data_IF_225453704381
#
_entry.id   IF_225453704381
#
_cell.length_a   1.000
_cell.length_b   1.000
_cell.length_c   1.000
_cell.angle_alpha   90.00
_cell.angle_beta   90.00
_cell.angle_gamma   90.00
#
_symmetry.space_group_name_H-M   'P 1'
#
loop_
_entity.id
_entity.type
_entity.pdbx_description
1 polymer ?
#
# COMPACT_ATOMS: atom_id res chain seq x y z
N UNK A 1 72.71 18.26 29.87
CA UNK A 1 70.92 18.57 29.97
C UNK A 1 70.14 18.31 28.87
N UNK A 2 69.52 17.95 28.89
CA UNK A 2 68.56 17.83 27.58
C UNK A 2 66.98 18.22 28.10
N UNK A 3 66.81 19.26 27.47
CA UNK A 3 65.13 19.62 27.46
C UNK A 3 64.47 19.51 26.41
N UNK A 4 63.74 18.37 27.06
CA UNK A 4 62.32 17.49 26.38
C UNK A 4 61.15 18.78 26.60
N UNK A 5 60.75 19.19 25.50
CA UNK A 5 59.43 19.81 24.97
C UNK A 5 58.49 18.95 24.99
N UNK A 6 57.63 18.54 25.82
CA UNK A 6 56.26 18.23 25.79
C UNK A 6 55.58 18.67 24.83
N UNK A 7 55.18 18.70 23.95
CA UNK A 7 54.32 18.97 22.87
C UNK A 7 52.73 18.88 23.78
N UNK A 8 51.93 19.44 24.25
CA UNK A 8 50.88 19.50 24.80
C UNK A 8 49.91 19.30 23.08
N UNK A 9 49.39 18.74 23.01
CA UNK A 9 48.64 17.85 22.12
C UNK A 9 47.21 18.61 22.66
N UNK A 10 46.58 20.03 22.33
CA UNK A 10 45.19 20.00 22.89
C UNK A 10 44.25 19.86 21.87
N UNK A 11 43.37 19.37 23.48
CA UNK A 11 42.06 18.03 22.86
C UNK A 11 41.17 19.27 21.93
N UNK A 12 40.84 20.21 22.01
CA UNK A 12 40.04 21.29 21.44
C UNK A 12 40.11 21.04 19.79
N UNK A 13 40.92 20.78 19.20
CA UNK A 13 41.66 21.14 18.12
C UNK A 13 40.84 19.39 17.61
N UNK A 14 41.03 18.33 18.34
CA UNK A 14 40.41 16.98 17.35
C UNK A 14 38.89 17.04 17.75
N UNK A 15 38.33 17.75 18.85
CA UNK A 15 36.64 17.94 18.95
C UNK A 15 36.19 18.62 18.06
N UNK A 16 36.99 19.71 17.35
CA UNK A 16 36.51 20.62 16.04
C UNK A 16 36.31 19.59 14.94
N UNK A 17 37.23 18.84 14.80
CA UNK A 17 37.64 17.85 12.93
C UNK A 17 36.19 17.20 13.52
N UNK A 18 35.76 16.45 15.04
CA UNK A 18 35.16 15.82 14.38
C UNK A 18 33.52 15.54 14.36
N UNK A 19 33.47 16.93 14.67
CA UNK A 19 31.81 17.78 14.94
C UNK A 19 31.58 18.17 13.44
N UNK A 20 32.91 18.89 12.55
CA UNK A 20 32.67 18.88 10.84
C UNK A 20 32.76 18.01 10.56
N UNK A 21 33.56 16.76 10.60
CA UNK A 21 33.22 15.24 9.66
C UNK A 21 31.42 14.83 10.27
N UNK A 22 30.96 15.00 11.62
CA UNK A 22 29.56 14.92 11.92
C UNK A 22 28.91 15.19 10.78
N UNK A 23 29.00 16.63 10.78
CA UNK A 23 27.81 17.60 10.04
C UNK A 23 28.47 17.28 8.50
N UNK A 24 29.44 16.87 8.06
CA UNK A 24 29.67 16.99 6.89
C UNK A 24 28.74 15.34 6.42
N UNK A 25 28.95 14.43 7.09
CA UNK A 25 28.21 13.03 6.93
C UNK A 25 26.93 13.34 6.78
N UNK A 26 26.72 13.86 8.07
CA UNK A 26 24.66 13.99 8.25
C UNK A 26 23.98 15.06 7.05
N UNK A 27 25.18 16.03 6.62
CA UNK A 27 24.48 16.86 5.40
C UNK A 27 24.34 15.99 4.29
N UNK A 28 25.40 14.98 3.46
CA UNK A 28 25.67 14.20 3.10
C UNK A 28 24.04 13.16 2.58
N UNK A 29 24.04 12.57 3.99
CA UNK A 29 22.81 11.23 4.27
C UNK A 29 21.27 12.45 4.29
N UNK A 30 21.67 13.40 4.31
CA UNK A 30 20.00 14.39 4.37
C UNK A 30 20.09 14.88 2.34
N UNK A 31 21.20 15.17 1.83
CA UNK A 31 21.45 15.09 0.43
C UNK A 31 20.92 14.01 -0.46
N UNK A 32 21.05 12.91 0.14
CA UNK A 32 21.07 11.89 -0.74
C UNK A 32 20.02 10.67 -0.48
N UNK A 33 18.94 11.43 0.25
CA UNK A 33 17.89 10.59 0.65
C UNK A 33 17.10 10.62 -0.63
N UNK A 34 16.94 9.87 -1.51
CA UNK A 34 15.99 9.53 -2.75
C UNK A 34 14.92 10.59 -2.13
N UNK A 35 14.36 11.82 -3.10
CA UNK A 35 13.16 11.96 -2.76
C UNK A 35 12.26 11.02 -3.28
N UNK A 36 11.42 10.76 -2.31
CA UNK A 36 10.09 9.69 -2.75
C UNK A 36 9.00 10.60 -3.47
N UNK A 37 9.50 10.57 -5.09
CA UNK A 37 8.79 11.20 -5.84
C UNK A 37 6.96 10.61 -5.58
N UNK A 38 6.17 11.76 -4.95
CA UNK A 38 5.38 12.10 -5.07
C UNK A 38 4.44 11.82 -5.98
N UNK A 39 4.09 10.09 -6.56
CA UNK A 39 3.45 9.94 -7.36
C UNK A 39 2.19 10.77 -8.19
N UNK A 40 2.53 11.91 -8.53
CA UNK A 40 1.12 12.82 -9.29
C UNK A 40 -0.17 12.35 -9.47
N UNK A 41 -0.66 11.75 -8.64
CA UNK A 41 -1.98 10.79 -9.22
C UNK A 41 -2.89 11.78 -9.70
N UNK A 42 -2.48 11.96 -11.39
CA UNK A 42 -3.98 12.53 -12.31
C UNK A 42 -5.38 11.21 -12.33
N UNK A 43 -6.31 12.25 -12.19
CA UNK A 43 -7.29 11.10 -12.44
C UNK A 43 -7.64 10.16 -13.63
N UNK A 44 -6.54 10.58 -15.00
CA UNK A 44 -6.44 9.57 -15.82
C UNK A 44 -5.35 8.21 -15.25
N UNK A 45 -4.49 8.33 -14.51
CA UNK A 45 -3.19 7.46 -14.13
C UNK A 45 -3.98 6.77 -13.30
N UNK A 46 -4.80 6.86 -12.29
CA UNK A 46 -5.70 6.23 -11.33
C UNK A 46 -6.42 5.56 -12.69
N UNK A 47 -7.40 6.16 -13.32
CA UNK A 47 -8.19 4.94 -14.14
C UNK A 47 -8.10 4.10 -14.89
N UNK A 48 -6.71 4.58 -15.51
CA UNK A 48 -5.87 3.31 -16.43
C UNK A 48 -5.14 2.18 -15.40
N UNK A 49 -4.73 2.70 -14.37
CA UNK A 49 -4.59 1.71 -12.80
C UNK A 49 -5.91 1.07 -12.73
N UNK A 50 -6.95 1.48 -12.04
CA UNK A 50 -8.03 0.81 -11.54
C UNK A 50 -8.77 0.03 -12.84
N UNK A 51 -8.73 -0.13 -14.08
CA UNK A 51 -9.00 -1.05 -15.33
C UNK A 51 -7.78 -2.03 -15.59
N UNK A 52 -6.61 -1.89 -15.34
CA UNK A 52 -5.83 -2.92 -14.95
C UNK A 52 -5.58 -3.49 -14.42
N UNK A 53 -5.86 -3.28 -12.82
CA UNK A 53 -6.08 -4.39 -11.94
C UNK A 53 -7.43 -5.17 -12.16
N UNK A 54 -8.61 -4.47 -12.74
CA UNK A 54 -10.00 -5.32 -13.32
C UNK A 54 -9.83 -6.21 -14.24
N UNK A 55 -8.91 -5.87 -15.33
CA UNK A 55 -8.47 -6.44 -16.10
C UNK A 55 -7.62 -7.66 -15.73
N UNK A 56 -7.13 -7.68 -14.58
CA UNK A 56 -6.16 -9.11 -13.64
C UNK A 56 -6.75 -9.97 -12.56
N UNK A 57 -7.85 -9.58 -12.32
CA UNK A 57 -8.55 -9.49 -11.01
C UNK A 57 -8.96 -11.11 -10.87
N UNK A 58 -8.93 -11.78 -9.99
CA UNK A 58 -9.51 -13.34 -10.06
C UNK A 58 -10.83 -13.10 -10.43
N UNK A 59 -11.29 -14.32 -11.23
CA UNK A 59 -13.12 -13.80 -11.63
C UNK A 59 -13.83 -14.59 -10.38
N UNK A 60 -14.71 -13.83 -10.38
CA UNK A 60 -15.51 -13.88 -8.86
C UNK A 60 -15.97 -15.67 -8.35
N UNK A 61 -16.27 -16.35 -9.60
CA UNK A 61 -16.57 -17.89 -9.74
C UNK A 61 -15.61 -18.60 -9.01
N UNK A 62 -14.58 -18.26 -9.54
CA UNK A 62 -12.87 -18.80 -9.20
C UNK A 62 -12.59 -18.68 -7.65
N UNK A 63 -13.15 -16.99 -7.54
CA UNK A 63 -12.47 -16.60 -6.42
C UNK A 63 -12.97 -17.63 -5.06
N UNK A 64 -14.63 -17.98 -5.28
CA UNK A 64 -15.76 -18.21 -4.26
C UNK A 64 -15.31 -20.08 -4.40
N UNK A 65 -14.91 -20.79 -5.49
CA UNK A 65 -14.66 -21.52 -5.56
C UNK A 65 -13.36 -22.34 -4.78
N UNK A 66 -12.32 -21.54 -4.49
CA UNK A 66 -11.73 -21.93 -3.80
C UNK A 66 -11.30 -21.32 -2.73
N UNK A 67 -10.44 -22.31 -1.72
CA UNK A 67 -10.31 -22.24 -0.23
C UNK A 67 -9.25 -20.90 0.18
N UNK A 68 -9.34 -19.94 -0.35
CA UNK A 68 -8.70 -18.97 -0.81
C UNK A 68 -9.06 -17.39 0.23
N UNK A 69 -8.00 -16.81 0.92
CA UNK A 69 -8.74 -15.47 1.27
C UNK A 69 -9.44 -14.89 0.28
N UNK A 70 -10.17 -14.05 0.43
CA UNK A 70 -10.40 -13.33 -0.60
C UNK A 70 -10.82 -11.87 -0.52
N UNK A 71 -10.43 -10.59 -1.17
CA UNK A 71 -11.04 -9.20 -0.97
C UNK A 71 -11.57 -9.40 -2.50
N UNK A 72 -12.80 -8.52 -1.75
CA UNK A 72 -13.87 -8.12 -2.91
C UNK A 72 -13.36 -6.15 -2.74
N UNK A 73 -13.64 -5.98 -4.02
CA UNK A 73 -13.57 -4.61 -4.60
C UNK A 73 -14.50 -4.37 -5.37
N UNK A 74 -15.84 -3.80 -4.92
CA UNK A 74 -16.89 -2.93 -5.51
C UNK A 74 -16.66 -1.28 -6.02
N UNK A 75 -16.51 -1.47 -7.54
CA UNK A 75 -16.03 -0.15 -8.08
C UNK A 75 -16.75 0.14 -9.51
N UNK A 76 -16.39 1.56 -9.70
CA UNK A 76 -16.83 1.96 -11.01
C UNK A 76 -16.10 2.76 -11.37
N UNK A 77 -16.11 3.39 -13.00
CA UNK A 77 -15.44 3.82 -13.71
C UNK A 77 -15.07 5.47 -13.53
N UNK A 78 -16.04 5.79 -12.89
CA UNK A 78 -16.21 7.55 -12.66
C UNK A 78 -16.31 7.36 -11.28
N UNK A 79 -15.54 6.47 -10.63
CA UNK A 79 -15.45 6.42 -8.63
C UNK A 79 -13.70 7.07 -8.92
N UNK A 80 -13.67 8.81 -8.27
CA UNK A 80 -12.60 9.36 -8.34
C UNK A 80 -11.69 8.71 -6.86
N UNK A 81 -12.52 8.20 -5.84
CA UNK A 81 -11.70 7.57 -4.83
C UNK A 81 -11.29 6.01 -5.40
N UNK A 82 -12.02 5.18 -5.51
CA UNK A 82 -11.58 3.89 -6.32
C UNK A 82 -10.01 4.33 -7.32
N UNK A 83 -10.58 5.41 -8.20
CA UNK A 83 -9.10 5.87 -8.59
C UNK A 83 -8.03 6.28 -8.11
N UNK A 84 -7.90 6.69 -7.08
CA UNK A 84 -7.21 7.62 -5.96
C UNK A 84 -6.59 5.76 -5.19
N UNK A 85 -7.61 5.36 -5.00
CA UNK A 85 -6.91 3.73 -4.49
C UNK A 85 -6.67 2.89 -4.78
N UNK A 86 -6.35 2.97 -6.37
CA UNK A 86 -6.21 1.83 -7.30
C UNK A 86 -4.46 1.54 -7.00
N UNK A 87 -3.45 2.66 -7.13
CA UNK A 87 -1.78 2.21 -6.81
C UNK A 87 -2.09 1.48 -5.14
N UNK A 88 -2.59 1.94 -4.47
CA UNK A 88 -2.83 1.31 -3.25
C UNK A 88 -3.21 -0.32 -3.36
N UNK A 89 -4.06 -1.13 -3.77
CA UNK A 89 -5.14 -1.97 -4.39
C UNK A 89 -4.00 -2.84 -4.78
N UNK A 90 -3.42 -2.14 -5.91
CA UNK A 90 -2.26 -2.75 -7.17
C UNK A 90 -1.13 -3.27 -5.85
N UNK A 91 -0.73 -2.34 -5.29
CA UNK A 91 0.76 -2.66 -4.77
C UNK A 91 0.39 -4.05 -3.70
N UNK A 92 -0.83 -4.14 -3.53
CA UNK A 92 -1.25 -4.81 -2.55
C UNK A 92 -1.65 -6.58 -2.78
N UNK A 93 -1.98 -6.01 -4.02
CA UNK A 93 -2.37 -6.94 -4.95
C UNK A 93 -0.94 -7.83 -5.63
N UNK A 94 0.15 -7.03 -5.93
CA UNK A 94 1.42 -7.98 -6.00
C UNK A 94 1.74 -8.30 -4.94
N UNK A 95 2.00 -7.73 -3.79
CA UNK A 95 1.81 -8.76 -2.29
C UNK A 95 1.59 -9.70 -1.90
N UNK A 96 0.44 -10.01 -2.05
CA UNK A 96 -0.33 -11.20 -1.54
C UNK A 96 -1.17 -11.83 -2.51
N UNK A 97 -0.83 -11.57 -4.27
CA UNK A 97 -1.55 -12.65 -4.93
C UNK A 97 -1.17 -14.24 -4.70
N UNK A 98 -0.06 -14.23 -3.97
CA UNK A 98 -0.11 -15.93 -3.83
C UNK A 98 -0.91 -16.32 -2.76
N UNK A 99 -1.37 -15.57 -1.90
CA UNK A 99 -2.11 -15.88 -0.42
C UNK A 99 -3.57 -15.52 -0.18
N UNK A 100 -3.89 -14.68 -1.16
CA UNK A 100 -5.36 -13.60 -1.27
C UNK A 100 -5.88 -14.17 -2.87
N UNK A 101 -7.31 -13.65 -2.81
CA UNK A 101 -7.64 -13.64 -4.13
C UNK A 101 -8.14 -11.80 -3.97
N UNK A 102 -8.00 -11.32 -4.87
CA UNK A 102 -8.51 -9.78 -5.04
C UNK A 102 -9.66 -9.58 -6.64
N UNK A 103 -10.53 -9.62 -6.00
CA UNK A 103 -11.87 -9.57 -7.01
C UNK A 103 -12.63 -8.23 -7.27
N UNK A 104 -12.82 -8.00 -8.70
CA UNK A 104 -13.19 -6.30 -8.81
C UNK A 104 -14.39 -6.42 -9.39
N UNK A 105 -15.68 -6.06 -8.95
CA UNK A 105 -16.94 -6.17 -9.23
C UNK A 105 -17.11 -4.37 -9.69
N UNK A 106 -17.62 -4.55 -10.90
CA UNK A 106 -17.93 -3.35 -11.51
C UNK A 106 -19.36 -2.80 -11.00
N UNK A 107 -20.31 -1.93 -10.15
CA UNK A 107 -21.33 -1.77 -10.06
C UNK A 107 -22.27 -1.65 -11.09
N UNK A 108 -21.35 -0.64 -11.91
CA UNK A 108 -22.62 -0.33 -13.39
C UNK A 108 -22.58 -1.69 -14.37
N UNK A 109 -21.98 -2.82 -13.92
CA UNK A 109 -22.01 -4.22 -14.68
C UNK A 109 -23.45 -4.52 -14.10
N UNK A 110 -24.52 -5.08 -15.11
CA UNK A 110 -25.73 -5.46 -14.17
C UNK A 110 -25.75 -6.90 -13.95
N UNK A 111 -24.77 -7.83 -14.22
CA UNK A 111 -24.51 -9.15 -13.81
C UNK A 111 -23.97 -9.42 -12.63
N UNK A 112 -23.45 -8.16 -11.52
CA UNK A 112 -22.96 -8.30 -10.21
C UNK A 112 -24.13 -7.66 -9.44
N UNK A 113 -25.47 -7.60 -10.20
CA UNK A 113 -26.90 -7.22 -9.24
C UNK A 113 -26.74 -7.81 -7.79
N UNK A 114 -26.68 -9.06 -7.98
CA UNK A 114 -26.38 -10.26 -6.69
C UNK A 114 -25.96 -9.91 -5.70
N UNK A 115 -24.91 -9.72 -6.54
CA UNK A 115 -23.05 -9.70 -5.68
C UNK A 115 -22.89 -7.77 -4.85
N UNK A 116 -23.87 -7.09 -5.33
CA UNK A 116 -24.10 -5.96 -4.85
C UNK A 116 -24.90 -5.78 -3.44
N UNK A 117 -26.15 -6.86 -3.68
CA UNK A 117 -27.29 -6.76 -2.92
C UNK A 117 -26.64 -7.78 -1.76
N UNK A 118 -25.94 -8.91 -1.93
CA UNK A 118 -25.86 -10.12 -1.44
C UNK A 118 -24.42 -9.55 0.04
N UNK A 119 -23.78 -8.91 -0.54
CA UNK A 119 -22.39 -8.03 0.33
C UNK A 119 -22.93 -6.75 0.88
N UNK A 120 -23.98 -6.31 0.37
CA UNK A 120 -24.78 -4.97 1.40
C UNK A 120 -24.00 -3.74 0.60
N UNK A 121 -23.61 -3.81 -0.74
CA UNK A 121 -22.08 -2.15 -1.63
C UNK A 121 -23.40 -1.57 -1.40
N UNK A 122 -23.29 -0.25 -0.56
CA UNK A 122 -23.89 0.73 -0.54
C UNK A 122 -22.96 2.33 -0.99
N UNK A 123 -22.05 1.83 -1.23
CA UNK A 123 -21.11 3.03 -2.07
C UNK A 123 -19.86 2.40 -2.57
N UNK A 124 -18.93 3.11 -2.90
CA UNK A 124 -17.74 2.91 -3.91
C UNK A 124 -16.46 3.91 -3.56
N UNK A 125 -15.67 2.84 -3.64
CA UNK A 125 -15.28 1.67 -3.22
C UNK A 125 -15.56 1.61 -2.01
N UNK A 126 -16.33 0.21 -1.85
CA UNK A 126 -16.51 -0.73 -0.99
C UNK A 126 -15.77 -1.67 -1.19
N UNK A 127 -15.30 -2.63 0.19
CA UNK A 127 -13.98 -3.27 -0.05
C UNK A 127 -14.70 -4.28 1.45
N UNK A 128 -14.62 -5.40 0.69
CA UNK A 128 -15.26 -6.73 1.94
C UNK A 128 -14.36 -7.80 1.57
N UNK A 129 -13.85 -8.27 3.25
CA UNK A 129 -12.57 -9.25 3.10
C UNK A 129 -13.20 -10.63 3.56
N UNK A 130 -12.99 -11.62 2.67
CA UNK A 130 -13.54 -13.04 3.02
C UNK A 130 -12.80 -13.62 3.98
N UNK A 131 -12.92 -14.60 4.69
CA UNK A 131 -11.81 -15.49 5.04
C UNK A 131 -11.71 -16.74 4.12
N UNK A 132 -11.00 -17.89 4.20
CA UNK A 132 -11.05 -18.97 3.46
C UNK A 132 -12.42 -20.05 3.26
N UNK A 133 -13.40 -20.12 4.42
CA UNK A 133 -14.42 -20.81 4.21
C UNK A 133 -15.43 -19.70 4.11
N UNK A 134 -15.53 -18.26 3.20
CA UNK A 134 -15.99 -17.33 2.55
C UNK A 134 -16.91 -16.96 3.19
N UNK A 135 -16.55 -16.31 4.93
CA UNK A 135 -17.46 -16.11 5.49
C UNK A 135 -16.86 -14.54 5.66
N UNK A 136 -17.74 -13.39 5.46
CA UNK A 136 -17.00 -11.72 5.92
C UNK A 136 -16.15 -11.92 6.99
N UNK A 137 -15.21 -11.03 7.03
CA UNK A 137 -14.62 -10.88 8.43
C UNK A 137 -14.55 -9.42 8.90
N UNK A 138 -14.53 -8.59 7.44
CA UNK A 138 -14.85 -6.94 7.87
C UNK A 138 -15.22 -6.81 6.06
N UNK A 139 -15.95 -5.70 6.27
CA UNK A 139 -16.39 -4.43 5.08
C UNK A 139 -16.04 -3.17 5.51
N UNK A 140 -15.79 -2.34 4.37
CA UNK A 140 -15.30 -0.81 4.39
C UNK A 140 -15.76 -0.05 3.30
N UNK A 141 -16.69 1.11 3.25
CA UNK A 141 -16.78 1.93 2.45
C UNK A 141 -16.35 3.51 2.12
N UNK A 142 -15.19 3.71 0.83
CA UNK A 142 -14.24 4.64 0.87
C UNK A 142 -12.76 4.36 0.94
N UNK A 143 -12.57 5.41 1.39
CA UNK A 143 -10.25 5.40 1.17
C UNK A 143 -10.41 5.01 2.91
N UNK A 144 -9.73 3.72 2.40
CA UNK A 144 -9.28 2.87 3.64
C UNK A 144 -7.89 2.96 3.84
N UNK A 145 -6.53 3.37 4.75
CA UNK A 145 -5.47 3.15 4.63
C UNK A 145 -4.88 1.75 4.18
N UNK A 146 -3.50 1.88 3.63
CA UNK A 146 -2.94 0.80 3.81
C UNK A 146 -2.19 -0.42 4.94
N UNK A 147 -1.98 0.18 5.88
CA UNK A 147 -1.39 -0.49 6.81
C UNK A 147 -3.02 -1.37 7.33
N UNK A 148 -3.72 -0.81 7.32
CA UNK A 148 -5.26 -1.57 7.52
C UNK A 148 -5.65 -2.63 7.21
N UNK A 149 -5.67 -2.72 5.61
CA UNK A 149 -5.39 -3.99 4.60
C UNK A 149 -4.50 -5.15 5.28
N UNK A 150 -3.26 -4.33 5.42
CA UNK A 150 -2.15 -5.33 6.23
C UNK A 150 -2.50 -6.01 7.37
N UNK A 151 -3.00 -5.12 8.28
CA UNK A 151 -3.67 -5.87 9.41
C UNK A 151 -4.97 -6.85 9.37
N UNK A 152 -5.90 -6.70 8.48
CA UNK A 152 -6.57 -7.42 7.96
C UNK A 152 -6.26 -8.66 7.32
N UNK A 153 -5.34 -8.48 6.36
CA UNK A 153 -5.06 -9.65 5.62
C UNK A 153 -4.19 -10.55 6.48
N UNK A 154 -3.52 -10.10 7.56
CA UNK A 154 -2.95 -10.93 8.70
C UNK A 154 -3.26 -11.76 9.07
N UNK A 155 -4.64 -11.40 9.55
CA UNK A 155 -5.81 -12.27 10.00
C UNK A 155 -6.24 -13.41 9.57
N UNK A 156 -6.45 -12.93 8.28
CA UNK A 156 -6.88 -14.46 7.33
C UNK A 156 -6.14 -15.31 6.89
N UNK A 157 -4.91 -14.46 6.56
CA UNK A 157 -3.96 -15.29 5.74
C UNK A 157 -3.30 -16.36 7.16
N UNK A 158 -2.99 -15.85 8.43
CA UNK A 158 -2.29 -16.41 9.40
C UNK A 158 -2.03 -18.30 9.52
#
# INVERSE_FOLDING_TARGET
MVSTSKEQRHPWKIWGAIATLVIAVVATFFLTRPAETAVSYTPLSGLITLKAMAAKAVPYEVAIAAPKPTLIEFYADWCTTCQAMSSTIDTLHQQYAEQLNFVMLNIDEPQWASQVAEYGASGVPQFTLLDSAHHEVESFVGKVPKPVFKDLFARVIG
#
